data_IF_131313290258
#
_entry.id   IF_131313290258
#
_cell.length_a   1.000
_cell.length_b   1.000
_cell.length_c   1.000
_cell.angle_alpha   90.00
_cell.angle_beta   90.00
_cell.angle_gamma   90.00
#
_symmetry.space_group_name_H-M   'P 1'
#
loop_
_entity.id
_entity.type
_entity.pdbx_description
1 polymer ?
#
# COMPACT_ATOMS: atom_id res chain seq x y z
N UNK A 1 -7.31 37.83 -68.61
CA UNK A 1 -7.13 37.78 -67.02
C UNK A 1 -7.53 36.49 -66.40
N UNK A 2 -7.07 35.55 -66.66
CA UNK A 2 -7.94 34.05 -66.62
C UNK A 2 -6.81 33.15 -65.96
N UNK A 3 -5.25 33.23 -66.15
CA UNK A 3 -4.26 32.42 -65.97
C UNK A 3 -3.56 32.31 -64.43
N UNK A 4 -4.11 33.01 -63.32
CA UNK A 4 -3.45 33.27 -61.89
C UNK A 4 -4.48 32.72 -61.04
N UNK A 5 -5.67 32.70 -61.26
CA UNK A 5 -6.72 32.18 -60.35
C UNK A 5 -7.19 30.29 -60.43
N UNK A 6 -6.27 29.90 -61.59
CA UNK A 6 -6.48 28.22 -61.36
C UNK A 6 -5.06 27.72 -60.83
N UNK A 7 -4.34 28.14 -60.50
CA UNK A 7 -3.13 27.69 -60.06
C UNK A 7 -2.96 27.73 -58.53
N UNK A 8 -3.64 28.89 -57.57
CA UNK A 8 -4.20 28.91 -56.49
C UNK A 8 -5.21 28.02 -55.83
N UNK A 9 -6.05 27.26 -56.61
CA UNK A 9 -7.05 26.66 -56.38
C UNK A 9 -6.73 25.08 -56.21
N UNK A 10 -5.98 24.79 -56.89
CA UNK A 10 -4.86 23.59 -57.50
C UNK A 10 -4.59 23.72 -55.90
N UNK A 11 -3.71 24.46 -55.87
CA UNK A 11 -2.33 24.08 -53.98
C UNK A 11 -3.59 24.24 -52.77
N UNK A 12 -4.34 24.78 -53.02
CA UNK A 12 -5.76 24.30 -51.76
C UNK A 12 -6.20 23.25 -52.02
N UNK A 13 -6.23 22.65 -52.63
CA UNK A 13 -6.90 21.35 -53.31
C UNK A 13 -5.96 20.25 -52.49
N UNK A 14 -4.82 20.00 -53.21
CA UNK A 14 -3.49 18.86 -53.00
C UNK A 14 -3.35 19.43 -51.60
N UNK A 15 -3.07 19.96 -50.69
CA UNK A 15 -2.75 21.00 -49.31
C UNK A 15 -4.11 20.04 -48.28
N UNK A 16 -5.34 20.25 -48.85
CA UNK A 16 -6.76 19.59 -48.29
C UNK A 16 -6.29 17.86 -48.17
N UNK A 17 -5.53 17.68 -49.35
CA UNK A 17 -5.85 16.10 -49.53
C UNK A 17 -4.64 15.42 -49.07
N UNK A 18 -3.41 16.43 -48.61
CA UNK A 18 -2.40 15.56 -47.86
C UNK A 18 -2.66 15.98 -46.13
N UNK A 19 -3.37 16.75 -45.85
CA UNK A 19 -4.00 17.08 -44.42
C UNK A 19 -4.83 15.72 -44.32
N UNK A 20 -5.61 15.31 -45.20
CA UNK A 20 -6.60 14.41 -44.99
C UNK A 20 -5.54 13.21 -44.78
N UNK A 21 -4.96 12.61 -45.81
CA UNK A 21 -4.04 11.67 -46.06
C UNK A 21 -3.30 11.53 -44.67
N UNK A 22 -2.74 12.68 -44.23
CA UNK A 22 -2.14 12.46 -42.76
C UNK A 22 -2.98 12.18 -41.86
N UNK A 23 -4.13 12.75 -41.57
CA UNK A 23 -5.17 12.79 -40.24
C UNK A 23 -5.36 10.95 -40.77
N UNK A 24 -5.99 10.43 -41.95
CA UNK A 24 -6.13 8.71 -42.12
C UNK A 24 -4.58 8.29 -41.40
N UNK A 25 -3.93 8.55 -42.19
CA UNK A 25 -2.59 8.13 -41.42
C UNK A 25 -2.29 8.29 -40.15
N UNK A 26 -2.67 8.91 -39.58
CA UNK A 26 -2.67 8.85 -38.01
C UNK A 26 -3.46 7.84 -37.30
N UNK A 27 -5.19 8.27 -37.85
CA UNK A 27 -5.76 7.72 -37.39
C UNK A 27 -5.55 6.34 -37.49
N UNK A 28 -5.22 5.39 -38.83
CA UNK A 28 -4.69 4.24 -38.86
C UNK A 28 -3.55 3.44 -38.17
N UNK A 29 -2.52 4.23 -37.51
CA UNK A 29 -1.47 4.12 -36.95
C UNK A 29 -1.73 4.37 -35.06
N UNK A 30 -3.18 5.24 -35.11
CA UNK A 30 -3.23 4.95 -33.66
C UNK A 30 -4.55 3.88 -33.35
N UNK A 31 -5.23 3.77 -34.46
CA UNK A 31 -6.14 2.82 -34.19
C UNK A 31 -5.74 1.29 -33.23
N UNK A 32 -4.58 0.68 -33.23
CA UNK A 32 -3.86 -0.22 -32.28
C UNK A 32 -3.55 0.28 -30.73
N UNK A 33 -3.19 1.44 -30.86
CA UNK A 33 -3.15 1.56 -29.35
C UNK A 33 -4.16 2.52 -29.05
N UNK A 34 -5.10 2.85 -29.93
CA UNK A 34 -6.18 2.64 -29.03
C UNK A 34 -7.53 2.03 -28.74
N UNK A 35 -7.06 0.43 -29.82
CA UNK A 35 -8.24 -0.68 -29.34
C UNK A 35 -7.24 -1.32 -28.24
N UNK A 36 -5.92 -0.90 -28.04
CA UNK A 36 -5.76 -1.61 -26.71
C UNK A 36 -5.82 -0.99 -25.72
N UNK A 37 -5.70 0.44 -25.68
CA UNK A 37 -6.62 1.61 -24.24
C UNK A 37 -7.57 1.15 -24.05
N UNK A 38 -8.63 0.88 -25.32
CA UNK A 38 -10.58 0.86 -25.25
C UNK A 38 -10.29 -0.99 -24.32
N UNK A 39 -9.79 -1.63 -24.57
CA UNK A 39 -9.72 -2.85 -24.58
C UNK A 39 -9.49 -3.01 -22.98
N UNK A 40 -8.43 -2.24 -22.53
CA UNK A 40 -7.54 -2.34 -20.78
C UNK A 40 -8.88 -1.14 -20.00
N UNK A 41 -9.36 -0.20 -20.74
CA UNK A 41 -10.53 0.54 -20.56
C UNK A 41 -11.86 -0.26 -19.95
N UNK A 42 -12.22 -1.26 -20.56
CA UNK A 42 -13.79 -2.08 -20.82
C UNK A 42 -13.33 -3.27 -20.09
N UNK A 43 -11.75 -3.91 -20.03
CA UNK A 43 -11.35 -4.49 -18.27
C UNK A 43 -11.33 -4.26 -17.52
N UNK A 44 -10.86 -2.46 -17.04
CA UNK A 44 -10.73 -2.02 -15.83
C UNK A 44 -12.43 -1.85 -15.16
N UNK A 45 -13.68 -1.09 -16.43
CA UNK A 45 -15.43 -1.27 -15.65
C UNK A 45 -15.37 -3.05 -15.03
N UNK A 46 -15.23 -4.01 -16.06
CA UNK A 46 -15.34 -5.19 -15.62
C UNK A 46 -14.83 -5.73 -14.16
N UNK A 47 -13.77 -4.78 -13.78
CA UNK A 47 -13.15 -5.26 -12.62
C UNK A 47 -13.77 -4.37 -11.63
N UNK A 48 -14.54 -2.93 -11.85
CA UNK A 48 -15.29 -2.28 -10.72
C UNK A 48 -16.79 -3.41 -10.90
N UNK A 49 -16.78 -4.80 -11.22
CA UNK A 49 -17.97 -5.55 -10.70
C UNK A 49 -17.47 -5.56 -9.67
N UNK A 50 -16.57 -5.71 -8.86
CA UNK A 50 -16.04 -6.58 -7.74
C UNK A 50 -16.72 -5.53 -6.36
N UNK A 51 -16.68 -4.27 -6.80
CA UNK A 51 -16.96 -2.74 -6.13
C UNK A 51 -18.74 -3.12 -6.20
N UNK A 52 -19.45 -3.41 -5.02
CA UNK A 52 -20.93 -3.51 -4.63
C UNK A 52 -21.71 -2.22 -3.82
N UNK A 53 -20.72 -1.22 -3.20
CA UNK A 53 -21.29 -0.17 -2.38
C UNK A 53 -19.95 0.75 -2.04
N UNK A 54 -20.35 1.74 -2.39
CA UNK A 54 -19.23 2.93 -1.71
C UNK A 54 -20.44 4.25 -1.57
N UNK A 55 -19.55 4.59 0.04
CA UNK A 55 -20.05 5.58 0.79
C UNK A 55 -18.88 6.79 0.86
N UNK A 56 -18.96 7.73 0.25
CA UNK A 56 -18.11 8.48 0.25
C UNK A 56 -19.06 9.65 1.30
N UNK A 57 -18.26 10.22 2.09
CA UNK A 57 -18.43 10.97 3.11
C UNK A 57 -18.17 12.74 2.74
N UNK A 58 -18.91 13.44 2.49
CA UNK A 58 -18.53 14.96 1.89
C UNK A 58 -17.20 15.42 3.61
N UNK A 59 -16.43 15.71 2.32
CA UNK A 59 -15.32 16.46 3.17
C UNK A 59 -15.50 17.57 3.59
N UNK A 60 -15.17 18.31 4.30
CA UNK A 60 -15.00 19.50 5.09
C UNK A 60 -13.60 20.53 3.94
N UNK A 61 -12.41 19.02 3.94
CA UNK A 61 -11.20 19.54 3.53
C UNK A 61 -11.02 20.07 2.59
N UNK A 62 -10.14 21.30 1.80
CA UNK A 62 -9.71 21.36 0.85
C UNK A 62 -9.23 20.51 -0.18
N UNK A 63 -9.57 20.72 -1.08
CA UNK A 63 -8.32 20.01 -2.40
C UNK A 63 -7.36 20.68 -2.68
N UNK A 64 -6.35 20.24 -2.89
CA UNK A 64 -6.05 18.72 -3.12
C UNK A 64 -5.78 18.40 -1.55
N UNK A 65 -5.78 16.60 -0.97
CA UNK A 65 -5.80 16.35 0.22
C UNK A 65 -4.81 15.37 0.14
N UNK A 66 -4.07 14.18 0.78
CA UNK A 66 -3.87 13.32 0.91
C UNK A 66 -4.63 12.19 1.57
N UNK A 67 -4.43 11.21 0.90
CA UNK A 67 -5.99 9.62 1.01
C UNK A 67 -5.09 8.48 1.35
N UNK A 68 -5.36 7.68 2.05
CA UNK A 68 -5.60 6.38 2.49
C UNK A 68 -6.26 5.05 2.37
N UNK A 69 -5.84 4.83 1.37
CA UNK A 69 -6.30 3.71 0.85
C UNK A 69 -6.29 2.16 1.61
N UNK A 70 -7.31 1.68 2.77
CA UNK A 70 -6.90 0.95 3.63
C UNK A 70 -7.40 -0.48 3.10
N UNK A 71 -6.47 -1.38 2.62
CA UNK A 71 -7.55 -2.50 2.33
C UNK A 71 -7.82 -3.32 3.79
N UNK A 72 -8.98 -3.86 3.91
CA UNK A 72 -9.35 -4.47 5.13
C UNK A 72 -10.23 -5.65 4.85
N UNK A 73 -9.88 -6.42 5.96
CA UNK A 73 -10.97 -8.00 5.71
C UNK A 73 -11.25 -8.45 7.08
N UNK A 74 -12.51 -8.39 7.10
CA UNK A 74 -13.35 -8.57 8.58
C UNK A 74 -14.47 -9.43 7.75
N UNK A 75 -14.82 -10.75 8.11
CA UNK A 75 -15.72 -11.16 7.56
C UNK A 75 -17.22 -10.71 7.77
N UNK A 76 -16.78 -10.88 9.45
CA UNK A 76 -18.18 -10.48 10.70
C UNK A 76 -18.46 -8.81 10.39
N UNK A 77 -17.39 -8.07 9.37
CA UNK A 77 -17.60 -6.58 9.35
C UNK A 77 -17.24 -5.64 10.65
N UNK A 78 -16.60 -6.34 11.38
CA UNK A 78 -16.13 -5.64 12.57
C UNK A 78 -15.10 -4.56 12.13
N UNK A 79 -15.02 -3.75 12.82
CA UNK A 79 -13.17 -2.66 12.59
C UNK A 79 -12.82 -2.77 13.61
N UNK A 80 -11.72 -3.62 13.89
CA UNK A 80 -10.76 -3.61 15.05
C UNK A 80 -10.83 -2.44 15.90
N UNK A 81 -10.19 -2.82 17.68
CA UNK A 81 -10.05 -1.43 18.30
C UNK A 81 -8.49 -0.62 17.43
N UNK A 82 -7.46 -1.74 17.25
CA UNK A 82 -6.09 -1.22 16.48
C UNK A 82 -6.17 -0.52 15.65
N UNK A 83 -6.99 -1.24 14.80
CA UNK A 83 -7.35 -0.29 13.29
C UNK A 83 -8.39 0.74 13.61
N UNK A 84 -9.58 1.11 14.48
CA UNK A 84 -9.68 2.27 14.71
C UNK A 84 -8.54 3.34 15.10
N UNK A 85 -7.70 2.95 15.85
CA UNK A 85 -6.86 3.68 16.70
C UNK A 85 -6.13 4.51 15.66
N UNK A 86 -5.92 3.76 14.82
CA UNK A 86 -4.80 3.35 13.61
C UNK A 86 -5.14 4.58 12.42
N UNK A 87 -6.58 4.35 12.56
CA UNK A 87 -7.57 5.35 11.45
C UNK A 87 -7.74 6.82 12.20
N UNK A 88 -7.93 7.00 13.55
CA UNK A 88 -7.99 8.24 14.25
C UNK A 88 -6.79 8.60 14.22
N UNK A 89 -6.03 8.60 14.26
CA UNK A 89 -4.27 8.96 14.10
C UNK A 89 -4.40 9.66 12.87
N UNK A 90 -4.55 8.53 11.61
CA UNK A 90 -4.06 9.73 10.12
C UNK A 90 -5.24 10.43 9.95
N UNK A 91 -6.47 10.46 10.78
CA UNK A 91 -7.40 11.85 10.49
C UNK A 91 -6.94 12.94 11.11
N UNK A 92 -6.49 12.37 12.15
CA UNK A 92 -5.58 13.47 13.24
C UNK A 92 -4.51 14.26 12.43
N UNK A 93 -3.91 13.79 11.77
CA UNK A 93 -2.32 14.21 11.08
C UNK A 93 -2.97 14.69 9.72
N UNK A 94 -4.66 14.70 8.96
CA UNK A 94 -4.98 14.97 7.90
C UNK A 94 -5.32 14.53 6.87
N UNK A 95 -5.16 13.02 6.45
CA UNK A 95 -5.23 12.36 5.89
C UNK A 95 -6.82 12.30 5.83
N UNK A 96 -7.78 11.94 4.57
CA UNK A 96 -8.47 11.09 4.34
C UNK A 96 -8.15 9.57 4.73
N UNK A 97 -9.62 8.86 4.70
CA UNK A 97 -9.28 7.33 5.28
C UNK A 97 -10.19 6.89 4.02
N UNK A 98 -10.23 5.78 3.47
CA UNK A 98 -11.08 5.08 2.60
C UNK A 98 -10.88 3.77 2.93
N UNK A 99 -12.00 2.89 3.70
CA UNK A 99 -11.49 1.58 3.66
C UNK A 99 -12.08 1.20 2.92
N UNK A 100 -11.43 -0.31 2.15
CA UNK A 100 -11.68 -0.92 0.94
C UNK A 100 -12.06 -2.30 1.66
N UNK A 101 -13.32 -2.80 1.93
CA UNK A 101 -13.44 -3.94 2.48
C UNK A 101 -14.58 -5.06 1.85
N UNK A 102 -14.81 -6.24 2.79
CA UNK A 102 -16.07 -7.46 2.19
C UNK A 102 -16.98 -7.48 2.85
N UNK A 103 -17.11 -6.53 4.26
CA UNK A 103 -18.53 -6.36 4.92
C UNK A 103 -18.17 -5.11 6.15
N UNK A 104 -18.75 -4.28 5.90
CA UNK A 104 -19.14 -3.37 7.83
C UNK A 104 -20.62 -3.53 8.38
N UNK A 105 -20.03 -3.76 9.74
CA UNK A 105 -21.56 -3.93 10.39
C UNK A 105 -22.08 -2.00 11.05
N UNK A 106 -23.16 -2.55 11.53
CA UNK A 106 -24.16 -1.19 11.84
C UNK A 106 -23.24 -0.62 12.60
N UNK A 107 -22.39 -1.06 13.62
CA UNK A 107 -21.30 -0.78 14.45
C UNK A 107 -20.32 -0.09 14.06
N UNK A 108 -19.37 -0.54 12.60
CA UNK A 108 -18.45 -0.09 12.36
C UNK A 108 -18.86 0.77 11.44
N UNK A 109 -20.24 0.45 10.24
CA UNK A 109 -21.10 1.85 9.31
C UNK A 109 -21.04 3.28 10.36
N UNK A 110 -22.02 2.66 11.80
CA UNK A 110 -21.97 4.25 12.55
C UNK A 110 -20.50 5.24 12.90
N UNK A 111 -19.85 4.18 13.48
CA UNK A 111 -18.40 4.92 14.06
C UNK A 111 -17.62 5.59 12.42
N UNK A 112 -17.94 5.06 10.96
CA UNK A 112 -16.91 5.56 10.01
C UNK A 112 -18.15 6.83 9.74
N UNK A 113 -19.48 7.23 10.06
CA UNK A 113 -20.33 7.97 9.82
C UNK A 113 -19.88 9.10 10.67
N UNK A 114 -19.69 8.72 11.87
CA UNK A 114 -19.50 10.07 13.25
C UNK A 114 -18.03 10.38 12.96
N UNK A 115 -16.68 9.95 12.17
CA UNK A 115 -15.94 10.47 12.17
C UNK A 115 -15.32 10.78 10.43
N UNK A 116 -16.15 10.88 9.23
CA UNK A 116 -16.22 10.96 7.79
C UNK A 116 -15.42 10.27 7.49
N UNK A 117 -15.21 9.06 7.73
CA UNK A 117 -14.20 8.44 7.32
C UNK A 117 -15.16 7.15 6.66
N UNK A 118 -14.63 7.29 4.91
CA UNK A 118 -14.89 6.39 3.70
C UNK A 118 -15.13 5.37 3.81
N UNK A 119 -16.05 4.43 3.23
CA UNK A 119 -16.12 2.99 3.00
C UNK A 119 -16.38 2.63 1.50
N UNK A 120 -15.30 1.53 1.19
CA UNK A 120 -16.13 0.67 -0.23
C UNK A 120 -16.10 -0.58 0.34
N UNK A 121 -17.60 -1.04 -0.34
CA UNK A 121 -17.54 -3.07 0.04
C UNK A 121 -17.76 -3.56 -1.22
N UNK A 122 -16.75 -4.30 -1.24
CA UNK A 122 -16.42 -5.18 -2.57
C UNK A 122 -16.14 -6.57 -2.28
N UNK A 123 -16.05 -7.48 -3.11
CA UNK A 123 -15.81 -9.02 -3.43
C UNK A 123 -14.93 -9.10 -2.74
N UNK A 124 -14.37 -10.44 -2.26
CA UNK A 124 -13.16 -10.60 -1.73
C UNK A 124 -12.40 -11.25 -2.86
N UNK A 125 -11.65 -10.61 -3.53
CA UNK A 125 -10.57 -11.01 -4.78
C UNK A 125 -9.64 -10.36 -4.81
N UNK A 126 -8.49 -10.68 -5.49
CA UNK A 126 -6.90 -9.88 -5.62
C UNK A 126 -6.58 -9.80 -4.12
N UNK A 127 -6.96 -10.09 -3.51
CA UNK A 127 -6.26 -9.46 -1.57
C UNK A 127 -6.50 -7.86 -1.70
N UNK A 128 -5.40 -7.96 -0.86
CA UNK A 128 -4.96 -6.30 -0.90
C UNK A 128 -4.73 -5.68 -2.28
N UNK A 129 -3.67 -5.93 -3.09
CA UNK A 129 -3.89 -5.42 -4.64
C UNK A 129 -5.30 -5.20 -5.41
N UNK A 130 -6.09 -6.17 -5.04
CA UNK A 130 -7.07 -6.39 -5.92
C UNK A 130 -7.90 -4.69 -5.24
N UNK A 131 -8.08 -5.02 -4.00
CA UNK A 131 -8.79 -3.86 -2.96
C UNK A 131 -8.33 -2.33 -3.40
N UNK A 132 -6.83 -2.28 -3.28
CA UNK A 132 -6.34 -1.17 -3.89
C UNK A 132 -6.04 -0.58 -5.03
N UNK A 133 -6.41 -1.87 -6.37
CA UNK A 133 -7.20 -1.67 -7.91
C UNK A 133 -8.35 -1.10 -7.66
N UNK A 134 -9.33 -1.99 -6.67
CA UNK A 134 -10.99 -1.10 -6.87
C UNK A 134 -10.82 0.12 -6.65
N UNK A 135 -10.12 0.59 -5.28
CA UNK A 135 -9.92 1.82 -4.72
C UNK A 135 -9.81 2.70 -5.30
N UNK A 136 -8.52 2.43 -6.32
CA UNK A 136 -7.93 3.77 -7.16
C UNK A 136 -8.88 3.64 -8.57
N UNK A 137 -9.36 2.81 -9.15
CA UNK A 137 -10.44 2.62 -10.13
C UNK A 137 -11.67 3.32 -9.97
N UNK A 138 -12.08 3.23 -8.98
CA UNK A 138 -13.35 3.82 -8.39
C UNK A 138 -13.31 5.20 -8.04
N UNK A 139 -12.28 5.59 -7.42
CA UNK A 139 -11.69 7.36 -7.27
C UNK A 139 -11.81 7.94 -8.53
N UNK A 140 -10.63 7.27 -10.27
CA UNK A 140 -11.14 7.68 -11.22
C UNK A 140 -12.20 7.83 -11.80
N UNK A 141 -13.36 6.62 -11.55
CA UNK A 141 -14.65 7.00 -11.96
C UNK A 141 -15.33 8.20 -11.94
N UNK A 142 -15.49 8.16 -10.28
CA UNK A 142 -15.99 9.53 -9.44
C UNK A 142 -15.54 10.80 -9.62
N UNK A 143 -14.25 10.68 -10.54
CA UNK A 143 -13.60 11.90 -10.53
C UNK A 143 -12.97 12.94 -8.99
N UNK A 144 -12.70 11.45 -8.42
CA UNK A 144 -12.56 11.93 -6.96
C UNK A 144 -10.75 12.01 -7.07
N UNK A 145 -10.53 11.01 -7.90
CA UNK A 145 -8.92 10.59 -7.68
C UNK A 145 -8.32 12.50 -8.32
N UNK A 146 -8.61 13.19 -8.80
CA UNK A 146 -8.20 14.63 -9.23
C UNK A 146 -7.59 15.43 -7.83
N UNK A 147 -8.21 15.02 -6.95
CA UNK A 147 -8.47 15.43 -5.62
C UNK A 147 -7.23 15.10 -4.24
N UNK A 148 -6.31 14.31 -4.70
CA UNK A 148 -5.81 13.31 -4.18
C UNK A 148 -4.40 14.04 -4.62
N UNK A 149 -3.75 14.74 -3.49
CA UNK A 149 -2.65 15.25 -3.61
C UNK A 149 -1.36 13.83 -3.47
N UNK A 150 -1.37 12.86 -2.55
CA UNK A 150 -0.89 11.90 -2.45
C UNK A 150 -1.80 10.43 -1.74
N UNK A 151 -1.39 9.08 -2.44
CA UNK A 151 -2.26 8.03 -1.78
C UNK A 151 -0.99 7.58 -0.48
N UNK A 152 -1.65 6.81 0.24
CA UNK A 152 -0.56 6.28 1.16
C UNK A 152 -1.49 4.66 0.69
N UNK A 153 -1.24 3.45 0.28
CA UNK A 153 -1.69 2.25 0.57
C UNK A 153 -1.65 1.34 1.64
N UNK A 154 -2.30 0.68 2.86
CA UNK A 154 -2.17 -0.03 3.60
C UNK A 154 -2.91 -1.06 3.88
N UNK A 155 -2.38 -2.05 4.56
CA UNK A 155 -3.04 -2.85 4.72
C UNK A 155 -3.62 -3.23 6.26
N UNK A 156 -4.76 -4.30 6.40
CA UNK A 156 -4.32 -4.22 8.02
C UNK A 156 -3.92 -5.86 8.45
N UNK A 157 -3.29 -6.50 7.20
CA UNK A 157 -2.03 -7.43 7.64
C UNK A 157 -1.22 -7.35 8.94
N UNK A 158 -1.12 -5.71 9.30
CA UNK A 158 -0.54 -5.51 10.22
C UNK A 158 -1.22 -4.42 10.95
N UNK A 159 -1.05 -4.70 12.43
CA UNK A 159 -1.75 -3.72 13.00
C UNK A 159 -0.40 -2.66 14.31
N UNK A 160 -0.98 -1.72 14.31
CA UNK A 160 -0.39 -0.50 15.25
C UNK A 160 0.16 -0.83 16.32
N UNK A 161 1.81 -0.49 16.49
CA UNK A 161 1.63 0.02 17.99
C UNK A 161 1.32 0.62 18.62
N UNK A 162 1.70 0.71 19.68
CA UNK A 162 1.29 1.50 21.35
C UNK A 162 1.38 3.04 20.61
N UNK A 163 3.00 3.29 20.38
CA UNK A 163 3.35 4.83 20.22
C UNK A 163 3.44 4.89 18.74
N UNK A 164 2.37 5.70 18.28
CA UNK A 164 2.17 5.94 16.80
C UNK A 164 2.98 7.50 16.54
N UNK A 165 2.79 7.85 17.66
CA UNK A 165 3.67 9.48 17.44
C UNK A 165 5.26 9.46 17.78
N UNK A 166 5.95 8.56 18.56
CA UNK A 166 6.89 7.97 18.42
C UNK A 166 7.84 7.14 17.68
N UNK A 167 6.64 6.25 16.69
CA UNK A 167 7.51 5.62 15.75
C UNK A 167 8.00 6.03 14.52
N UNK A 168 8.39 5.47 13.06
CA UNK A 168 8.63 6.20 11.92
C UNK A 168 7.11 6.51 11.37
N UNK A 169 5.85 6.15 11.27
CA UNK A 169 4.79 6.34 10.81
C UNK A 169 4.92 8.28 10.30
N UNK A 170 4.77 9.20 11.22
CA UNK A 170 4.89 10.43 10.89
C UNK A 170 5.69 10.70 9.73
N UNK A 171 7.34 10.09 9.70
CA UNK A 171 7.91 10.09 8.68
C UNK A 171 7.78 9.07 7.26
N UNK A 172 6.74 8.45 7.53
CA UNK A 172 6.61 7.53 6.55
C UNK A 172 5.06 8.35 5.60
N UNK A 173 4.42 9.58 6.19
CA UNK A 173 3.16 10.32 6.40
C UNK A 173 3.69 11.51 5.62
N UNK A 174 4.79 11.91 5.99
CA UNK A 174 5.90 12.83 4.88
C UNK A 174 6.33 12.86 4.15
N UNK A 175 6.76 11.36 4.24
CA UNK A 175 6.79 10.85 2.65
C UNK A 175 7.92 10.94 1.91
N UNK A 176 7.85 11.07 0.76
CA UNK A 176 9.07 11.38 -0.51
C UNK A 176 8.40 12.14 -1.61
N UNK A 177 8.72 12.90 -2.46
CA UNK A 177 8.01 13.84 -3.35
C UNK A 177 8.19 13.48 -4.71
N UNK A 178 9.78 13.08 -4.71
CA UNK A 178 9.98 12.27 -5.86
C UNK A 178 10.20 10.54 -6.17
N UNK A 179 9.68 10.06 -4.45
CA UNK A 179 10.29 8.65 -4.64
C UNK A 179 8.92 7.61 -4.09
N UNK A 180 8.36 6.54 -4.16
CA UNK A 180 7.98 5.38 -3.49
C UNK A 180 8.29 5.53 -2.26
N UNK A 181 7.52 5.60 -0.78
CA UNK A 181 8.67 5.07 0.71
C UNK A 181 7.59 4.23 1.15
N UNK A 182 8.47 3.28 1.35
CA UNK A 182 7.54 1.78 1.94
C UNK A 182 7.96 1.73 3.58
N UNK A 183 7.52 1.02 4.10
CA UNK A 183 8.55 0.74 5.47
C UNK A 183 9.35 0.02 5.29
N UNK A 184 9.63 -1.20 4.97
CA UNK A 184 10.70 -2.36 4.70
C UNK A 184 11.12 -2.40 3.10
N UNK A 185 12.09 -3.10 2.73
CA UNK A 185 12.06 -3.84 1.26
C UNK A 185 12.70 -4.93 1.68
N UNK A 186 12.77 -5.84 0.04
CA UNK A 186 12.79 -7.18 0.64
C UNK A 186 13.26 -7.70 -1.03
N UNK A 187 14.31 -8.13 -0.73
CA UNK A 187 15.45 -9.03 -1.92
C UNK A 187 14.58 -10.66 -2.24
N UNK A 188 13.79 -10.78 -1.10
CA UNK A 188 12.73 -12.38 -1.99
C UNK A 188 12.24 -12.10 -3.12
N UNK A 189 13.06 -12.97 -3.95
CA UNK A 189 12.28 -13.06 -5.48
C UNK A 189 12.48 -12.19 -6.43
N UNK A 190 13.80 -10.97 -5.79
CA UNK A 190 13.71 -9.94 -6.58
C UNK A 190 13.15 -8.57 -5.25
N UNK A 191 14.18 -7.53 -5.81
CA UNK A 191 14.04 -6.28 -5.33
C UNK A 191 12.95 -5.94 -5.42
N UNK A 192 12.22 -5.29 -4.18
CA UNK A 192 10.47 -4.71 -3.87
C UNK A 192 10.47 -3.82 -2.46
N UNK A 193 9.36 -3.04 -2.68
CA UNK A 193 8.73 -2.48 -1.27
C UNK A 193 7.97 -3.61 -0.94
N UNK A 194 7.45 -3.93 0.28
CA UNK A 194 6.64 -4.76 0.90
C UNK A 194 5.12 -3.77 0.98
N UNK A 195 4.30 -4.58 0.83
CA UNK A 195 2.74 -3.64 0.35
C UNK A 195 2.39 -3.05 1.65
N UNK A 196 2.63 -3.54 3.03
CA UNK A 196 1.76 -2.95 4.25
C UNK A 196 1.36 -1.75 4.35
N UNK A 197 2.72 -0.95 3.87
CA UNK A 197 2.43 0.62 3.80
C UNK A 197 3.59 1.01 2.69
N UNK A 198 2.76 1.55 2.04
CA UNK A 198 3.66 2.38 0.99
C UNK A 198 3.10 3.72 0.74
N UNK A 199 3.87 4.94 0.44
CA UNK A 199 3.28 6.08 0.29
C UNK A 199 3.82 6.70 -0.87
N UNK A 200 2.75 6.92 -1.56
CA UNK A 200 3.05 7.04 -3.04
C UNK A 200 2.66 8.65 -3.34
N UNK A 201 3.80 9.90 -4.02
CA UNK A 201 3.84 11.11 -4.18
C UNK A 201 2.58 11.34 -5.13
N UNK A 202 2.60 12.83 -5.34
CA UNK A 202 1.52 13.54 -6.69
C UNK A 202 2.07 12.50 -7.54
N UNK A 203 3.68 13.23 -7.75
CA UNK A 203 4.38 12.68 -8.88
C UNK A 203 4.49 11.58 -9.49
N UNK A 204 4.06 10.35 -8.88
CA UNK A 204 3.47 9.14 -8.74
C UNK A 204 2.54 8.53 -9.34
N UNK A 205 1.37 9.16 -8.45
CA UNK A 205 -0.04 8.91 -8.73
C UNK A 205 -0.68 9.29 -9.97
N UNK A 206 -0.20 10.51 -10.91
CA UNK A 206 -0.42 11.40 -11.49
C UNK A 206 0.02 10.38 -12.96
N UNK A 207 1.11 9.24 -12.79
CA UNK A 207 2.25 8.91 -14.13
C UNK A 207 1.15 8.40 -14.36
N UNK A 208 1.27 8.08 -16.05
CA UNK A 208 0.94 7.00 -16.85
C UNK A 208 1.22 5.39 -16.36
N UNK A 209 2.18 5.00 -15.86
CA UNK A 209 2.88 4.03 -15.06
C UNK A 209 1.96 3.62 -14.62
N UNK A 210 1.87 4.28 -13.03
CA UNK A 210 0.81 4.16 -11.99
C UNK A 210 -0.59 3.90 -12.81
N UNK A 211 -1.75 4.82 -13.52
CA UNK A 211 -2.81 3.83 -14.45
C UNK A 211 -2.79 2.71 -15.21
N UNK A 212 -1.06 2.25 -15.49
CA UNK A 212 -1.24 1.51 -16.55
C UNK A 212 -1.23 0.46 -15.71
N UNK A 213 -0.76 0.84 -14.12
CA UNK A 213 -0.50 -0.80 -13.25
C UNK A 213 -1.67 -1.33 -12.93
N UNK A 214 -2.69 -0.23 -12.52
CA UNK A 214 -3.91 -0.57 -11.76
C UNK A 214 -4.77 -1.04 -12.78
N UNK A 215 -4.34 -0.57 -14.46
CA UNK A 215 -5.32 -0.89 -15.44
C UNK A 215 -4.78 -2.27 -15.93
N UNK A 216 -3.87 -2.79 -15.50
CA UNK A 216 -3.51 -4.16 -15.97
C UNK A 216 -3.11 -5.39 -14.77
N UNK A 217 -3.33 -5.00 -13.81
CA UNK A 217 -3.11 -6.08 -12.18
C UNK A 217 -4.17 -6.91 -12.80
N UNK A 218 -3.48 -8.23 -13.17
CA UNK A 218 -4.61 -9.16 -13.30
C UNK A 218 -5.32 -9.65 -11.66
N UNK A 219 -4.59 -9.44 -10.80
CA UNK A 219 -6.11 -9.91 -9.77
C UNK A 219 -6.44 -10.74 -9.42
N UNK A 220 -5.86 -12.38 -9.87
CA UNK A 220 -6.44 -13.30 -10.00
C UNK A 220 -5.24 -14.74 -9.65
N UNK A 221 -4.35 -14.16 -9.21
CA UNK A 221 -3.38 -15.13 -8.48
C UNK A 221 -3.06 -15.56 -6.99
N UNK A 222 -2.84 -16.74 -6.78
CA UNK A 222 -2.44 -17.23 -5.26
C UNK A 222 -1.54 -16.23 -4.78
N UNK A 223 -1.17 -16.45 -3.33
CA UNK A 223 -0.31 -15.55 -2.77
C UNK A 223 1.14 -15.41 -3.49
N UNK A 224 0.98 -16.72 -4.06
CA UNK A 224 2.97 -16.04 -4.76
C UNK A 224 2.70 -15.33 -6.19
N UNK A 225 1.31 -15.38 -6.80
CA UNK A 225 1.07 -14.32 -7.30
C UNK A 225 0.75 -12.33 -7.45
N UNK A 226 0.29 -12.91 -6.17
CA UNK A 226 0.36 -11.32 -5.75
C UNK A 226 1.39 -10.97 -4.75
N UNK A 227 2.10 -11.42 -4.66
CA UNK A 227 3.95 -11.08 -4.46
C UNK A 227 4.62 -10.86 -5.61
N UNK A 228 4.73 -11.85 -6.60
CA UNK A 228 5.26 -11.65 -7.89
C UNK A 228 4.27 -10.41 -8.85
N UNK A 229 3.39 -10.45 -9.10
CA UNK A 229 2.73 -8.88 -9.21
C UNK A 229 2.21 -8.00 -9.31
N UNK A 230 1.70 -8.14 -7.64
CA UNK A 230 1.28 -7.24 -6.85
C UNK A 230 3.66 -6.74 -6.44
N UNK A 231 3.99 -6.77 -5.19
CA UNK A 231 4.88 -5.97 -4.95
C UNK A 231 5.90 -6.19 -5.92
N UNK A 232 6.56 -7.55 -6.23
CA UNK A 232 7.05 -6.85 -7.13
C UNK A 232 6.95 -6.43 -8.70
N UNK A 233 5.72 -6.70 -8.89
CA UNK A 233 5.27 -6.28 -10.01
C UNK A 233 5.42 -4.10 -10.03
N UNK A 234 4.98 -3.74 -8.93
CA UNK A 234 4.48 -2.64 -8.87
C UNK A 234 6.54 -1.86 -8.25
N UNK A 235 6.47 -2.36 -7.63
CA UNK A 235 8.47 -2.32 -7.49
C UNK A 235 8.78 -2.17 -8.96
N UNK A 236 9.22 -2.85 -9.49
CA UNK A 236 9.83 -3.19 -10.91
C UNK A 236 9.40 -2.03 -11.60
N UNK A 237 8.27 -1.79 -11.88
CA UNK A 237 7.41 -0.86 -12.56
C UNK A 237 7.37 0.93 -12.85
N UNK A 238 7.65 0.78 -11.25
CA UNK A 238 8.08 2.25 -10.69
C UNK A 238 9.60 2.53 -11.05
N UNK A 239 10.62 1.57 -10.75
CA UNK A 239 12.09 2.02 -11.19
C UNK A 239 11.69 2.17 -12.37
N UNK A 240 11.22 0.92 -13.41
CA UNK A 240 11.22 1.46 -15.01
C UNK A 240 11.00 2.53 -15.46
N UNK A 241 10.24 3.42 -15.02
CA UNK A 241 9.53 4.28 -14.70
C UNK A 241 10.05 5.85 -14.45
N UNK A 242 11.27 5.08 -13.83
CA UNK A 242 12.71 6.47 -13.08
C UNK A 242 11.71 7.21 -11.81
N UNK A 243 11.07 6.31 -11.49
CA UNK A 243 10.29 6.78 -9.89
C UNK A 243 11.44 5.98 -8.79
N UNK A 244 12.33 6.55 -7.79
CA UNK A 244 13.20 5.84 -7.15
C UNK A 244 12.35 4.76 -6.04
N UNK A 245 12.46 3.77 -4.96
CA UNK A 245 11.91 3.52 -3.84
C UNK A 245 12.78 3.49 -2.80
N UNK A 246 12.07 3.73 -1.59
CA UNK A 246 12.94 4.09 -0.78
C UNK A 246 11.60 3.63 0.57
N UNK A 247 13.26 2.70 1.34
CA UNK A 247 12.10 1.86 3.01
C UNK A 247 12.97 2.65 3.92
N UNK A 248 11.78 2.87 4.77
CA UNK A 248 12.50 3.87 6.28
C UNK A 248 13.27 2.62 6.95
N UNK A 249 13.33 1.42 7.20
CA UNK A 249 13.56 -0.15 7.37
C UNK A 249 14.17 -0.62 6.45
N UNK A 250 15.58 -0.39 5.46
CA UNK A 250 16.06 -0.90 4.86
C UNK A 250 16.37 -2.18 5.09
N UNK A 251 16.45 -3.55 5.10
CA UNK A 251 17.00 -4.97 5.75
C UNK A 251 18.35 -5.11 5.45
N UNK A 252 18.70 -3.99 4.35
CA UNK A 252 20.19 -4.26 5.22
C UNK A 252 20.38 -4.03 6.39
N UNK A 253 20.00 -2.68 6.54
CA UNK A 253 20.33 -1.82 7.47
C UNK A 253 19.63 -3.13 8.90
N UNK A 254 18.39 -3.16 8.82
CA UNK A 254 18.15 -4.11 9.96
C UNK A 254 18.84 -5.23 10.50
N UNK A 255 19.50 -6.00 9.00
CA UNK A 255 20.68 -7.20 9.19
C UNK A 255 21.92 -6.98 10.31
N UNK A 256 22.06 -5.60 10.32
CA UNK A 256 23.88 -5.14 11.24
C UNK A 256 23.23 -4.57 12.44
N UNK A 257 22.17 -3.74 12.50
CA UNK A 257 21.78 -3.44 14.14
C UNK A 257 22.08 -4.42 14.88
N UNK A 258 21.00 -5.24 14.58
CA UNK A 258 20.95 -6.92 15.32
C UNK A 258 22.27 -6.96 16.66
N UNK A 259 23.44 -6.23 15.67
CA UNK A 259 25.11 -6.65 15.96
C UNK A 259 25.16 -5.41 17.04
N UNK A 260 24.59 -4.49 17.30
CA UNK A 260 24.97 -3.43 17.66
C UNK A 260 24.87 -3.05 19.28
N UNK A 261 25.42 -2.36 20.14
CA UNK A 261 25.83 -2.25 21.49
C UNK A 261 24.13 -1.54 21.60
N UNK A 262 23.84 -0.93 21.70
CA UNK A 262 22.58 0.31 21.22
C UNK A 262 21.61 -0.88 21.29
N UNK A 263 21.39 -1.41 20.56
CA UNK A 263 20.49 -2.60 20.33
C UNK A 263 20.39 -3.55 20.60
N UNK A 264 21.47 -4.15 21.63
CA UNK A 264 21.35 -4.79 23.15
C UNK A 264 20.79 -3.91 24.47
N UNK A 265 21.50 -2.55 24.04
CA UNK A 265 20.88 -1.86 25.53
C UNK A 265 19.07 -1.41 25.41
N UNK A 266 18.94 -1.45 23.89
CA UNK A 266 17.38 -1.09 24.52
C UNK A 266 16.52 -2.61 24.25
N UNK A 267 17.20 -4.15 24.09
CA UNK A 267 16.10 -5.11 24.22
C UNK A 267 16.20 -5.05 25.65
N UNK A 268 17.45 -4.54 26.48
CA UNK A 268 17.78 -5.04 27.88
C UNK A 268 16.75 -3.69 28.59
N UNK A 269 16.42 -3.04 28.61
CA UNK A 269 15.24 -1.96 28.53
C UNK A 269 13.68 -2.67 28.97
N UNK A 270 13.64 -3.43 27.30
CA UNK A 270 12.70 -4.07 27.41
C UNK A 270 12.15 -5.06 27.95
N UNK A 271 13.40 -6.71 28.32
CA UNK A 271 13.37 -7.70 28.92
C UNK A 271 13.37 -6.77 30.40
N UNK A 272 12.72 -5.89 30.79
CA UNK A 272 13.03 -5.25 32.54
C UNK A 272 14.89 -5.51 33.16
N UNK A 273 15.28 -4.98 32.25
CA UNK A 273 16.51 -4.67 32.58
C UNK A 273 17.25 -6.31 32.80
N UNK A 274 16.98 -7.04 32.19
CA UNK A 274 17.53 -8.45 32.41
C UNK A 274 18.65 -8.60 31.11
N UNK A 275 19.80 -8.05 31.58
CA UNK A 275 21.09 -8.20 30.48
C UNK A 275 21.42 -9.87 29.70
N UNK A 276 20.52 -10.54 30.64
CA UNK A 276 21.29 -12.02 30.06
C UNK A 276 20.08 -12.41 29.35
N UNK A 277 18.49 -12.35 29.45
CA UNK A 277 17.29 -12.37 28.35
C UNK A 277 17.63 -11.32 27.03
N UNK A 278 18.30 -10.46 26.98
CA UNK A 278 18.21 -9.38 25.81
C UNK A 278 19.78 -10.17 24.91
N UNK A 279 20.79 -10.87 25.83
CA UNK A 279 21.90 -11.34 25.24
C UNK A 279 21.41 -12.52 24.10
N UNK A 280 20.92 -13.43 24.91
CA UNK A 280 19.75 -14.69 24.11
C UNK A 280 19.05 -14.19 23.36
N UNK A 281 18.34 -13.24 23.31
CA UNK A 281 17.59 -13.12 21.56
C UNK A 281 18.45 -12.02 20.99
N UNK A 282 19.48 -11.51 21.62
CA UNK A 282 20.64 -10.64 20.44
C UNK A 282 21.18 -11.74 19.27
N UNK A 283 21.49 -12.85 20.26
CA UNK A 283 21.95 -13.95 19.58
C UNK A 283 21.04 -14.80 18.83
N UNK A 284 19.76 -14.85 18.44
CA UNK A 284 19.00 -15.45 17.96
C UNK A 284 18.54 -14.37 16.86
N UNK A 285 18.44 -13.35 17.04
CA UNK A 285 18.26 -12.43 15.67
C UNK A 285 19.49 -12.25 15.00
N UNK A 286 20.69 -12.16 15.74
CA UNK A 286 21.95 -12.42 14.85
C UNK A 286 22.22 -13.52 14.17
N UNK A 287 21.47 -15.01 14.15
CA UNK A 287 21.28 -16.62 13.71
C UNK A 287 20.43 -16.02 12.42
N UNK A 288 19.47 -15.65 12.92
CA UNK A 288 18.28 -15.26 11.60
C UNK A 288 18.70 -14.21 10.40
N UNK A 289 19.33 -13.02 11.09
CA UNK A 289 20.09 -12.04 10.27
C UNK A 289 21.37 -12.63 9.64
N UNK A 290 22.07 -14.39 9.67
CA UNK A 290 22.63 -14.71 8.87
C UNK A 290 22.13 -15.19 7.51
N UNK A 291 20.99 -15.24 7.77
CA UNK A 291 20.20 -16.35 5.81
C UNK A 291 20.11 -15.20 4.68
N UNK A 292 20.00 -15.84 3.82
CA UNK A 292 20.05 -15.17 2.66
C UNK A 292 19.18 -13.82 1.92
N UNK A 293 19.38 -12.80 2.50
CA UNK A 293 18.25 -12.11 1.33
C UNK A 293 17.20 -12.42 0.35
N UNK A 294 17.70 -13.27 -0.48
CA UNK A 294 16.90 -13.89 -1.44
C UNK A 294 15.98 -14.57 -0.95
N UNK A 295 15.79 -15.09 0.56
CA UNK A 295 14.71 -16.20 1.28
C UNK A 295 14.00 -15.39 2.48
N UNK A 296 14.71 -14.49 2.88
CA UNK A 296 14.35 -13.37 3.71
C UNK A 296 13.21 -12.76 3.78
N UNK A 297 12.02 -12.71 4.63
CA UNK A 297 10.92 -11.87 5.21
C UNK A 297 11.23 -10.89 5.99
N UNK A 298 11.90 -9.97 5.64
CA UNK A 298 12.67 -8.76 6.78
C UNK A 298 11.10 -8.44 8.11
N UNK A 299 10.17 -8.84 7.71
CA UNK A 299 9.10 -8.36 8.54
C UNK A 299 8.84 -9.70 9.54
N UNK A 300 8.87 -10.61 9.55
CA UNK A 300 9.20 -11.96 10.13
C UNK A 300 10.25 -12.07 10.81
N UNK A 301 11.64 -12.51 9.81
CA UNK A 301 12.85 -12.93 9.99
C UNK A 301 13.77 -11.66 10.89
N UNK A 302 13.40 -10.43 10.80
CA UNK A 302 13.92 -9.53 11.61
C UNK A 302 13.05 -8.41 12.51
N UNK A 303 11.89 -8.93 13.02
CA UNK A 303 10.95 -8.48 13.09
C UNK A 303 11.71 -7.44 14.29
N UNK A 304 12.03 -7.84 15.49
CA UNK A 304 13.08 -7.53 16.99
C UNK A 304 13.86 -6.10 16.51
N UNK A 305 14.69 -6.72 15.20
CA UNK A 305 15.37 -4.99 14.67
C UNK A 305 14.24 -4.02 14.41
N UNK A 306 13.37 -4.34 13.66
CA UNK A 306 12.70 -3.32 12.85
C UNK A 306 11.53 -2.72 13.22
N UNK A 307 11.08 -3.35 15.03
CA UNK A 307 10.21 -3.05 15.81
C UNK A 307 10.87 -1.90 16.72
N UNK A 308 12.20 -2.40 17.27
CA UNK A 308 13.37 -1.12 17.93
C UNK A 308 13.97 -0.44 16.98
N UNK A 309 14.03 -0.26 15.87
CA UNK A 309 14.39 0.77 14.91
C UNK A 309 13.11 1.62 14.88
N UNK A 310 11.91 1.07 15.08
CA UNK A 310 10.43 2.12 15.12
C UNK A 310 9.43 1.96 14.24
N UNK A 311 9.76 0.91 13.41
CA UNK A 311 8.53 0.36 12.33
C UNK A 311 7.22 0.61 13.37
N UNK A 312 6.17 1.33 12.80
CA UNK A 312 4.87 1.59 13.23
C UNK A 312 3.61 0.64 13.33
N UNK A 313 4.07 -0.53 12.62
CA UNK A 313 3.48 -1.87 12.39
C UNK A 313 3.87 -3.28 12.62
N UNK A 314 3.31 -3.83 13.23
CA UNK A 314 3.59 -5.36 13.72
C UNK A 314 2.51 -6.49 12.56
N UNK A 315 2.75 -7.63 12.10
CA UNK A 315 2.14 -8.27 11.47
C UNK A 315 1.73 -9.00 12.32
N UNK A 316 0.29 -9.42 12.07
CA UNK A 316 -1.30 -9.58 12.58
C UNK A 316 -0.93 -11.58 12.90
N UNK A 317 0.10 -11.99 11.98
CA UNK A 317 0.02 -13.47 12.29
C UNK A 317 1.33 -13.87 13.11
N UNK A 318 2.25 -12.88 13.36
CA UNK A 318 3.24 -12.55 14.55
C UNK A 318 2.56 -12.54 15.62
N UNK A 319 1.43 -11.93 15.69
CA UNK A 319 0.52 -11.70 17.46
C UNK A 319 -0.12 -12.89 17.17
N UNK A 320 -0.96 -13.65 16.49
CA UNK A 320 -1.56 -14.33 16.17
C UNK A 320 -0.92 -15.93 16.51
N UNK A 321 -0.06 -15.98 16.17
CA UNK A 321 0.74 -17.81 15.92
C UNK A 321 1.87 -17.72 15.83
N UNK A 322 2.70 -16.40 15.89
CA UNK A 322 3.99 -16.13 15.76
C UNK A 322 4.51 -17.72 14.93
N UNK A 323 4.44 -18.29 14.14
CA UNK A 323 5.01 -19.53 13.14
C UNK A 323 6.40 -19.77 13.60
N UNK A 324 7.49 -18.86 13.96
CA UNK A 324 8.38 -18.99 13.92
C UNK A 324 9.13 -18.70 15.08
N UNK A 325 8.68 -18.33 16.23
CA UNK A 325 9.15 -17.89 17.74
C UNK A 325 9.82 -16.77 17.55
N UNK A 326 9.78 -16.04 16.59
CA UNK A 326 10.45 -14.95 16.35
C UNK A 326 10.23 -13.67 17.02
N UNK A 327 9.04 -13.33 17.65
CA UNK A 327 8.45 -12.18 18.66
C UNK A 327 8.35 -12.98 20.15
N UNK A 328 9.47 -11.98 20.77
CA UNK A 328 9.59 -13.01 22.36
C UNK A 328 7.32 -11.99 22.97
N UNK A 329 6.91 -12.97 23.54
CA UNK A 329 5.60 -12.19 23.87
C UNK A 329 5.54 -11.72 24.92
N UNK A 330 6.60 -11.37 26.10
CA UNK A 330 7.21 -10.70 27.34
C UNK A 330 6.98 -9.04 26.16
N UNK A 331 8.08 -9.36 25.52
CA UNK A 331 8.40 -7.78 24.97
C UNK A 331 7.16 -7.05 24.11
N UNK A 332 5.89 -7.88 23.99
CA UNK A 332 5.20 -6.80 23.70
C UNK A 332 4.19 -6.57 24.47
N UNK A 333 3.62 -7.20 25.78
CA UNK A 333 3.24 -7.12 26.48
C UNK A 333 3.54 -6.36 27.90
N UNK A 334 5.00 -6.28 28.19
CA UNK A 334 6.10 -5.92 29.26
C UNK A 334 6.61 -4.48 28.68
N UNK A 335 7.07 -3.76 29.39
CA UNK A 335 8.26 -2.66 29.32
C UNK A 335 7.35 -1.84 29.04
N UNK A 336 8.07 -0.32 29.60
CA UNK A 336 7.40 1.23 29.08
C UNK A 336 7.80 2.19 28.15
N UNK A 337 7.14 2.37 27.25
CA UNK A 337 5.47 2.37 26.61
C UNK A 337 5.62 0.57 26.47
N UNK A 338 4.29 -0.31 26.56
CA UNK A 338 4.41 -1.39 25.91
C UNK A 338 4.52 -1.66 24.05
N UNK A 339 5.26 -2.48 23.42
CA UNK A 339 5.39 -2.44 22.11
C UNK A 339 3.34 -2.34 21.45
N UNK A 340 2.57 -3.12 22.45
CA UNK A 340 1.47 -3.16 21.72
C UNK A 340 0.15 -2.73 22.54
N UNK A 341 -0.67 -1.65 22.30
CA UNK A 341 -1.21 -1.32 23.24
C UNK A 341 -2.08 -2.55 24.01
N UNK A 342 -2.28 -2.41 25.16
CA UNK A 342 -2.66 -3.59 26.06
C UNK A 342 -4.33 -4.10 25.77
N UNK A 343 -5.22 -3.14 25.53
CA UNK A 343 -6.41 -3.16 24.92
C UNK A 343 -6.57 -3.37 23.60
N UNK A 344 -5.24 -3.45 22.79
CA UNK A 344 -5.96 -3.77 21.28
C UNK A 344 -5.31 -5.29 21.46
N UNK A 345 -4.44 -6.22 22.49
CA UNK A 345 -4.62 -7.32 22.42
C UNK A 345 -5.88 -8.64 22.60
N UNK A 346 -7.31 -7.56 22.77
CA UNK A 346 -8.67 -8.55 22.61
C UNK A 346 -8.57 -8.66 21.06
N UNK A 347 -7.82 -7.55 20.46
CA UNK A 347 -7.97 -7.82 18.80
C UNK A 347 -7.96 -9.34 18.02
N UNK A 348 -6.58 -9.76 19.08
CA UNK A 348 -5.25 -10.98 18.56
C UNK A 348 -6.03 -12.17 19.12
N UNK A 349 -7.37 -12.34 19.82
CA UNK A 349 -7.65 -13.46 20.49
C UNK A 349 -8.61 -13.96 19.80
N UNK A 350 -9.36 -13.71 18.50
CA UNK A 350 -10.02 -13.72 17.32
C UNK A 350 -9.24 -15.13 16.60
N UNK A 351 -10.29 -16.18 16.95
CA UNK A 351 -9.77 -16.94 15.79
C UNK A 351 -9.40 -16.63 14.68
N UNK A 352 -7.93 -16.86 13.74
CA UNK A 352 -7.74 -17.09 12.70
C UNK A 352 -8.32 -16.37 11.52
N UNK A 353 -8.80 -15.96 10.65
CA UNK A 353 -9.85 -15.46 9.66
C UNK A 353 -9.28 -16.63 8.02
N UNK A 354 -9.11 -17.92 8.41
CA UNK A 354 -9.02 -18.66 7.18
C UNK A 354 -10.45 -18.40 6.13
N UNK A 355 -10.10 -17.79 5.50
CA UNK A 355 -11.16 -17.01 4.48
C UNK A 355 -11.05 -16.78 3.08
N UNK A 356 -9.81 -16.76 2.41
CA UNK A 356 -9.24 -16.50 1.35
C UNK A 356 -10.00 -18.03 0.51
N UNK A 357 -11.18 -17.58 -0.60
CA UNK A 357 -11.34 -18.48 -1.26
C UNK A 357 -10.08 -18.38 -2.59
N UNK A 358 -10.09 -19.83 -2.89
CA UNK A 358 -8.65 -19.46 -3.58
C UNK A 358 -9.29 -19.11 -5.96
#
# INVERSE_FOLDING_TARGET
>A
MGLRSRGRKVGKSLLKQLLLESAQLRERLMRPVLARRRRRWLEAIRRLERVEELQWHPGTEPAPHPLVLLSHYAPGGHLQRAIRRLIAHLRDQGWQVLILTTALNDTARRWCSERSVHWLIRRNEGRDFGAFQDGWLTLQQRGLAEACSRILLLNDSSLPVADLAGSSLPRLLEGDDDAIVGLTDSFQNGYHLQSYALNCPETVIRSAWWHGFWWSFPGWSGTAGIIRDGEIGLSRQALQAGHPLRALHPVSRLRTVGGQEEFLRRLQERCGYSRHAAQLLQEAVLEQARDAFATMNPTHDLVLPLLLEGCPLIKRDLLESNPCDCLDPSLIAFGEPPLIDPLDLVDFLRPPLIGFKQ
#
